data_IF_613473181503
#
_entry.id   IF_613473181503
#
_cell.length_a   1.000
_cell.length_b   1.000
_cell.length_c   1.000
_cell.angle_alpha   90.00
_cell.angle_beta   90.00
_cell.angle_gamma   90.00
#
_symmetry.space_group_name_H-M   'P 1'
#
loop_
_entity.id
_entity.type
_entity.pdbx_description
1 polymer ?
#
# COMPACT_ATOMS: atom_id res chain seq x y z
N UNK A 1 11.13 -59.20 -39.34
CA UNK A 1 11.69 -57.68 -39.09
C UNK A 1 10.87 -57.09 -38.17
N UNK A 2 11.66 -57.13 -36.72
CA UNK A 2 11.06 -56.54 -35.95
C UNK A 2 11.01 -55.06 -35.63
N UNK A 3 9.80 -54.62 -35.56
CA UNK A 3 9.72 -53.01 -35.45
C UNK A 3 9.68 -52.55 -33.66
N UNK A 4 10.72 -51.81 -33.57
CA UNK A 4 11.05 -50.92 -32.48
C UNK A 4 10.16 -50.14 -32.49
N UNK A 5 9.56 -49.60 -31.56
CA UNK A 5 8.38 -48.77 -31.30
C UNK A 5 9.56 -47.46 -30.43
N UNK A 6 9.95 -46.68 -30.85
CA UNK A 6 10.58 -45.55 -29.58
C UNK A 6 9.63 -44.40 -29.61
N UNK A 7 8.80 -44.61 -27.84
CA UNK A 7 8.36 -43.93 -27.45
C UNK A 7 9.03 -42.73 -27.22
N UNK A 8 8.27 -41.37 -27.42
CA UNK A 8 9.36 -39.95 -27.43
C UNK A 8 8.37 -39.61 -26.33
N UNK A 9 8.87 -40.39 -24.91
CA UNK A 9 8.21 -39.14 -23.86
C UNK A 9 8.57 -37.18 -24.20
N UNK A 10 7.54 -36.91 -24.48
CA UNK A 10 7.77 -35.42 -24.23
C UNK A 10 7.31 -34.94 -22.43
N UNK A 11 7.99 -34.91 -22.15
CA UNK A 11 8.27 -33.83 -20.94
C UNK A 11 7.88 -32.59 -21.05
N UNK A 12 6.67 -32.40 -20.90
CA UNK A 12 6.19 -30.91 -20.87
C UNK A 12 6.26 -30.34 -19.79
N UNK A 13 6.72 -29.77 -19.24
CA UNK A 13 7.53 -28.79 -18.21
C UNK A 13 6.26 -27.47 -17.95
N UNK A 14 6.05 -28.17 -17.62
CA UNK A 14 4.48 -26.84 -16.80
C UNK A 14 5.23 -25.32 -16.06
N UNK A 15 5.23 -24.08 -16.66
CA UNK A 15 5.99 -23.33 -15.59
C UNK A 15 4.88 -23.58 -14.47
N UNK A 16 6.19 -23.43 -13.20
CA UNK A 16 5.34 -23.48 -11.86
C UNK A 16 4.81 -22.02 -11.93
N UNK A 17 4.15 -21.78 -11.71
CA UNK A 17 3.20 -20.68 -11.16
C UNK A 17 3.97 -19.85 -9.42
N UNK A 18 4.82 -19.16 -10.22
CA UNK A 18 5.47 -18.56 -9.28
C UNK A 18 4.22 -17.66 -8.40
N UNK A 19 4.27 -18.20 -7.28
CA UNK A 19 3.28 -17.17 -6.26
C UNK A 19 3.56 -15.96 -5.84
N UNK A 20 3.76 -14.90 -6.90
CA UNK A 20 4.99 -13.76 -6.40
C UNK A 20 4.08 -13.05 -5.63
N UNK A 21 4.42 -12.74 -4.56
CA UNK A 21 3.93 -12.25 -3.44
C UNK A 21 4.16 -10.80 -3.81
N UNK A 22 3.26 -9.85 -3.94
CA UNK A 22 3.47 -8.85 -3.84
C UNK A 22 4.10 -7.53 -3.23
N UNK A 23 5.31 -7.34 -2.99
CA UNK A 23 6.84 -6.71 -2.45
C UNK A 23 6.00 -5.28 -2.21
N UNK A 24 7.01 -4.52 -1.22
CA UNK A 24 6.67 -2.69 -1.13
C UNK A 24 6.63 -2.27 -2.38
N UNK A 25 7.96 -2.39 -3.06
CA UNK A 25 8.58 -2.01 -4.23
C UNK A 25 7.17 -1.86 -5.29
N UNK A 26 6.62 -2.91 -4.82
CA UNK A 26 5.44 -3.33 -6.18
C UNK A 26 4.37 -2.30 -6.02
N UNK A 27 3.97 -1.90 -4.39
CA UNK A 27 3.09 -0.82 -3.98
C UNK A 27 3.51 0.37 -4.23
N UNK A 28 5.05 0.84 -4.23
CA UNK A 28 4.95 1.91 -4.58
C UNK A 28 5.85 2.92 -5.84
N UNK A 29 6.00 1.35 -6.74
CA UNK A 29 5.52 1.35 -8.04
C UNK A 29 4.75 1.80 -8.77
N UNK A 30 3.67 1.27 -8.64
CA UNK A 30 2.15 1.05 -8.86
C UNK A 30 1.48 2.91 -8.12
N UNK A 31 1.97 3.45 -6.76
CA UNK A 31 1.32 4.45 -6.50
C UNK A 31 2.05 5.16 -7.17
N UNK A 32 3.12 5.24 -8.01
CA UNK A 32 4.28 6.54 -8.07
C UNK A 32 3.59 6.50 -9.60
N UNK A 33 2.69 6.01 -10.53
CA UNK A 33 2.07 6.05 -11.34
C UNK A 33 1.16 7.23 -11.72
N UNK A 34 0.61 7.50 -10.48
CA UNK A 34 -0.50 7.69 -10.24
C UNK A 34 -0.33 9.47 -9.63
N UNK A 35 1.14 9.84 -9.58
CA UNK A 35 1.70 11.12 -9.39
C UNK A 35 0.98 12.11 -9.89
N UNK A 36 0.51 13.59 -9.53
CA UNK A 36 -0.41 14.21 -9.96
C UNK A 36 -1.37 14.38 -10.36
N UNK A 37 -2.27 13.05 -10.28
CA UNK A 37 -3.84 12.65 -10.10
C UNK A 37 -3.90 14.18 -8.97
N UNK A 38 -5.53 14.88 -9.41
CA UNK A 38 -6.22 16.00 -8.27
C UNK A 38 -6.84 15.01 -7.60
N UNK A 39 -6.71 16.10 -6.71
CA UNK A 39 -7.31 15.70 -5.20
C UNK A 39 -8.91 16.02 -5.73
N UNK A 40 -10.28 14.67 -5.24
CA UNK A 40 -11.75 15.08 -5.46
C UNK A 40 -12.09 13.86 -3.97
N UNK A 41 -13.02 15.10 -3.10
CA UNK A 41 -13.57 14.19 -2.02
C UNK A 41 -14.36 12.99 -2.89
N UNK A 42 -14.42 12.01 -2.19
CA UNK A 42 -14.64 10.98 -2.20
C UNK A 42 -14.20 10.06 -3.81
N UNK A 43 -13.28 10.34 -4.58
CA UNK A 43 -13.05 9.83 -5.32
C UNK A 43 -12.12 9.00 -5.15
N UNK A 44 -11.98 7.93 -6.39
CA UNK A 44 -11.55 6.74 -6.10
C UNK A 44 -10.70 6.12 -7.12
N UNK A 45 -10.59 6.93 -8.47
CA UNK A 45 -9.80 6.50 -9.77
C UNK A 45 -9.58 7.68 -10.54
N UNK A 46 -8.50 7.54 -11.03
CA UNK A 46 -7.55 8.09 -11.92
C UNK A 46 -8.83 9.45 -13.00
N UNK A 47 -9.58 8.97 -13.52
CA UNK A 47 -10.76 9.81 -14.31
C UNK A 47 -10.88 10.60 -13.31
N UNK A 48 -11.51 10.64 -12.60
CA UNK A 48 -12.17 11.79 -11.44
C UNK A 48 -11.36 12.59 -10.24
N UNK A 49 -10.01 11.85 -10.09
CA UNK A 49 -9.35 12.22 -9.18
C UNK A 49 -9.56 11.18 -8.10
N UNK A 50 -8.73 11.43 -6.76
CA UNK A 50 -8.56 10.70 -5.82
C UNK A 50 -8.79 11.50 -4.50
N UNK A 51 -9.65 11.05 -3.48
CA UNK A 51 -9.67 11.63 -2.05
C UNK A 51 -8.27 10.64 -1.02
N UNK A 52 -7.46 10.84 -0.20
CA UNK A 52 -6.56 9.84 0.39
C UNK A 52 -6.68 8.32 0.27
N UNK A 53 -8.01 7.95 0.90
CA UNK A 53 -8.26 6.58 0.79
C UNK A 53 -8.76 5.85 -0.29
N UNK A 54 -8.98 6.55 -0.78
CA UNK A 54 -9.93 6.16 -2.38
C UNK A 54 -8.27 5.81 -3.14
N UNK A 55 -7.03 6.59 -3.12
CA UNK A 55 -5.72 6.41 -3.42
C UNK A 55 -5.38 5.30 -3.64
N UNK A 56 -5.61 5.00 -2.03
CA UNK A 56 -4.56 4.04 -1.79
C UNK A 56 -5.57 2.64 -1.64
N UNK A 57 -6.55 2.35 -1.73
CA UNK A 57 -7.34 1.65 -2.16
C UNK A 57 -7.43 0.88 -3.47
N UNK A 58 -7.04 2.14 -4.55
CA UNK A 58 -7.00 2.19 -5.53
C UNK A 58 -5.68 1.18 -6.19
N UNK A 59 -4.53 1.60 -4.92
CA UNK A 59 -3.54 1.20 -5.48
C UNK A 59 -3.64 -0.34 -5.36
N UNK A 60 -4.12 -0.86 -4.24
CA UNK A 60 -3.66 -2.08 -3.86
C UNK A 60 -4.75 -3.13 -4.70
N UNK A 61 -6.06 -1.99 -4.88
CA UNK A 61 -6.70 -3.17 -6.14
C UNK A 61 -6.21 -3.04 -7.17
N UNK A 62 -5.33 -2.41 -7.73
CA UNK A 62 -4.28 -2.88 -9.35
C UNK A 62 -3.94 -3.56 -8.77
N UNK A 63 -3.13 -4.22 -7.82
CA UNK A 63 -2.13 -5.64 -7.18
C UNK A 63 -3.12 -6.56 -6.33
N UNK A 64 -4.55 -6.51 -6.87
CA UNK A 64 -5.29 -7.58 -6.80
C UNK A 64 -5.55 -7.93 -4.93
N UNK A 65 -4.96 -7.20 -4.07
CA UNK A 65 -5.14 -6.54 -2.75
C UNK A 65 -6.62 -5.66 -2.41
N UNK A 66 -7.35 -6.59 -1.91
CA UNK A 66 -8.80 -5.88 -1.34
C UNK A 66 -8.19 -5.00 -0.08
N UNK A 67 -8.85 -4.26 0.14
CA UNK A 67 -8.40 -2.91 1.39
C UNK A 67 -9.90 -2.38 1.74
N UNK A 68 -10.11 -1.90 2.50
CA UNK A 68 -11.32 -1.01 3.54
C UNK A 68 -11.27 0.13 2.41
N UNK A 69 -11.80 0.82 2.40
CA UNK A 69 -12.43 2.23 1.65
C UNK A 69 -12.01 3.67 2.41
N UNK A 70 -12.38 3.42 3.49
CA UNK A 70 -11.97 4.27 4.60
C UNK A 70 -10.57 4.48 5.36
N UNK A 71 -9.80 5.49 5.63
CA UNK A 71 -8.64 5.65 6.06
C UNK A 71 -8.47 5.35 7.92
N UNK A 72 -9.84 5.69 8.40
CA UNK A 72 -9.89 4.62 9.76
C UNK A 72 -10.02 3.20 9.36
N UNK A 73 -10.82 2.77 8.37
CA UNK A 73 -10.86 1.40 8.05
C UNK A 73 -9.57 0.24 7.81
N UNK A 74 -8.72 1.36 6.85
CA UNK A 74 -7.78 0.80 6.55
C UNK A 74 -6.20 0.88 8.06
N UNK A 75 -6.92 1.26 8.92
CA UNK A 75 -5.90 0.94 9.98
C UNK A 75 -6.31 -0.37 11.18
N UNK A 76 -5.26 -1.03 10.93
CA UNK A 76 -5.01 -2.31 11.35
C UNK A 76 -4.36 -2.41 12.82
N UNK A 77 -4.54 -2.56 14.06
CA UNK A 77 -3.95 -2.12 15.29
C UNK A 77 -3.04 -3.49 15.18
N UNK A 78 -3.15 -4.89 15.28
CA UNK A 78 -2.64 -6.23 15.18
C UNK A 78 -1.11 -6.21 14.15
N UNK A 79 -1.29 -4.57 13.06
CA UNK A 79 0.06 -4.67 12.28
C UNK A 79 0.91 -3.41 12.64
N UNK A 80 0.06 -2.69 13.50
CA UNK A 80 1.19 -1.32 14.03
C UNK A 80 2.56 -1.44 14.21
N UNK A 81 2.99 -0.55 13.17
CA UNK A 81 4.49 -0.11 13.71
C UNK A 81 4.77 0.75 14.79
N UNK A 82 5.74 0.37 15.38
CA UNK A 82 5.77 1.23 17.04
C UNK A 82 7.10 2.48 16.80
N UNK A 83 7.77 1.71 16.02
CA UNK A 83 9.26 2.06 15.83
C UNK A 83 9.16 2.25 14.42
N UNK A 84 9.25 3.90 14.10
CA UNK A 84 9.43 4.46 12.75
C UNK A 84 10.80 3.78 11.69
N UNK A 85 12.04 3.38 12.31
CA UNK A 85 12.96 3.22 11.73
C UNK A 85 12.69 1.49 11.19
N UNK A 86 11.61 0.63 11.75
CA UNK A 86 11.25 -0.64 11.09
C UNK A 86 10.15 -0.63 10.02
N UNK A 87 9.86 1.05 9.87
CA UNK A 87 8.93 0.94 8.71
C UNK A 87 9.74 0.51 6.81
N UNK A 88 8.74 -0.22 6.51
CA UNK A 88 9.19 -0.59 4.97
C UNK A 88 8.46 0.09 3.52
N UNK A 89 8.83 -0.43 2.83
CA UNK A 89 8.40 0.52 1.42
C UNK A 89 6.70 -0.11 1.44
N UNK A 90 5.67 0.56 1.21
CA UNK A 90 4.47 0.33 0.80
C UNK A 90 3.70 0.16 2.13
N UNK A 91 3.97 0.26 3.26
CA UNK A 91 3.72 0.49 4.85
C UNK A 91 2.62 1.57 4.69
N UNK A 92 1.46 1.75 5.79
CA UNK A 92 0.73 2.92 5.49
C UNK A 92 1.08 3.62 7.15
N UNK A 93 0.72 4.96 6.54
CA UNK A 93 0.85 5.92 7.67
C UNK A 93 -0.08 7.00 7.76
N UNK A 94 -0.63 6.99 8.81
CA UNK A 94 -2.08 7.44 8.86
C UNK A 94 -2.01 9.09 10.07
N UNK A 95 -2.62 9.70 9.99
CA UNK A 95 -2.64 11.40 10.43
C UNK A 95 -3.95 11.57 10.55
N UNK A 96 -3.83 12.84 11.19
CA UNK A 96 -5.61 13.71 11.82
C UNK A 96 -5.10 14.26 10.55
N UNK A 97 -6.82 14.35 10.25
CA UNK A 97 -7.03 15.11 9.42
C UNK A 97 -7.05 16.90 9.57
N UNK A 98 -7.92 17.75 8.64
CA UNK A 98 -7.08 18.97 8.91
C UNK A 98 -7.64 19.67 10.03
N UNK A 99 -8.01 19.29 10.80
CA UNK A 99 -7.49 19.90 12.41
C UNK A 99 -6.81 18.45 13.37
N UNK A 100 -5.47 19.07 14.15
CA UNK A 100 -5.01 18.11 14.95
C UNK A 100 -5.98 17.56 15.93
N UNK A 101 -5.81 15.84 15.83
CA UNK A 101 -6.84 15.46 17.12
C UNK A 101 -6.30 14.16 17.30
N UNK A 102 -6.74 13.05 17.81
CA UNK A 102 -6.58 11.49 17.97
C UNK A 102 -7.31 10.64 17.03
N UNK A 103 -8.08 11.36 15.99
CA UNK A 103 -8.74 10.57 15.23
C UNK A 103 -8.23 10.48 14.00
N UNK A 104 -7.99 9.42 13.12
CA UNK A 104 -7.53 9.33 12.00
C UNK A 104 -8.52 9.59 10.56
N UNK A 105 -8.32 10.58 10.07
CA UNK A 105 -8.67 11.57 8.69
C UNK A 105 -7.64 11.48 7.74
N UNK A 106 -6.38 11.20 7.68
CA UNK A 106 -5.52 11.20 6.09
C UNK A 106 -4.77 10.06 6.40
N UNK A 107 -3.93 9.58 5.10
CA UNK A 107 -3.59 8.18 4.94
C UNK A 107 -2.74 8.58 3.94
N UNK A 108 -1.36 7.96 4.08
CA UNK A 108 -0.44 7.53 2.98
C UNK A 108 0.19 6.45 2.94
N UNK A 109 1.06 5.92 1.46
CA UNK A 109 2.31 4.75 1.31
C UNK A 109 3.51 5.57 1.42
N UNK A 110 4.10 4.78 2.65
CA UNK A 110 5.79 5.03 2.64
C UNK A 110 6.49 4.59 1.23
N UNK A 111 7.10 5.71 0.81
CA UNK A 111 7.82 5.32 -0.20
C UNK A 111 9.85 5.69 -0.25
N UNK A 112 9.80 6.09 0.74
CA UNK A 112 11.22 5.70 1.44
C UNK A 112 11.42 5.77 2.72
N UNK A 113 12.61 5.31 3.71
CA UNK A 113 12.49 5.17 4.71
C UNK A 113 14.44 5.96 5.00
N UNK A 114 14.47 6.17 6.38
CA UNK A 114 15.91 6.32 6.64
C UNK A 114 16.09 5.77 7.67
N UNK A 115 16.38 4.29 8.24
CA UNK A 115 16.16 3.49 9.35
C UNK A 115 17.03 3.91 10.46
N UNK A 116 17.97 4.85 9.95
CA UNK A 116 18.75 5.27 11.36
C UNK A 116 17.72 6.56 12.35
N UNK A 117 17.06 6.94 11.22
CA UNK A 117 16.49 8.65 12.53
C UNK A 117 15.49 8.24 12.00
N UNK A 118 14.51 6.91 11.89
CA UNK A 118 13.02 6.85 11.54
C UNK A 118 12.27 8.01 10.99
N UNK A 119 13.06 8.74 9.86
CA UNK A 119 12.18 9.88 9.02
C UNK A 119 11.63 8.55 7.85
N UNK A 120 10.77 9.17 7.39
CA UNK A 120 10.21 8.73 5.69
C UNK A 120 9.05 9.57 5.33
N UNK A 121 9.71 9.25 3.46
CA UNK A 121 8.18 9.66 2.54
C UNK A 121 7.58 9.02 2.30
N UNK A 122 6.50 9.49 2.13
CA UNK A 122 5.35 8.90 2.07
C UNK A 122 4.64 9.72 0.39
N UNK A 123 3.87 8.87 -0.12
CA UNK A 123 2.79 9.32 -1.55
C UNK A 123 1.58 9.24 -0.89
N UNK A 124 0.73 10.27 -1.21
CA UNK A 124 -0.74 10.21 -0.80
C UNK A 124 -1.53 11.26 -1.58
N UNK A 125 -2.82 11.39 -1.74
CA UNK A 125 -3.44 12.05 -2.33
C UNK A 125 -3.80 13.64 -1.67
N UNK A 126 -3.00 14.63 -1.71
CA UNK A 126 -3.46 15.76 -1.15
C UNK A 126 -4.07 17.08 -1.94
N UNK A 127 -4.22 18.06 -1.82
CA UNK A 127 -5.30 19.01 -1.98
C UNK A 127 -4.73 19.48 -3.79
N UNK A 128 -2.94 19.50 -3.56
CA UNK A 128 -2.58 19.69 -4.74
C UNK A 128 -2.45 18.57 -5.72
N UNK A 129 -3.23 17.20 -5.40
CA UNK A 129 -2.97 16.49 -6.43
C UNK A 129 -2.32 14.85 -5.53
N UNK A 130 -2.08 13.89 -5.77
CA UNK A 130 -1.25 12.82 -5.66
C UNK A 130 0.64 13.48 -5.63
N UNK A 131 0.91 13.38 -4.47
CA UNK A 131 2.44 13.55 -4.38
C UNK A 131 3.01 12.92 -3.24
N UNK A 132 3.99 13.44 -3.30
CA UNK A 132 5.30 12.52 -1.95
C UNK A 132 5.24 13.81 -1.36
N UNK A 133 5.37 13.53 -0.05
CA UNK A 133 5.65 14.44 1.01
C UNK A 133 6.59 13.56 2.26
N UNK A 134 7.09 14.94 3.02
CA UNK A 134 8.15 13.92 4.16
C UNK A 134 7.40 14.12 5.51
N UNK A 135 7.75 13.18 6.56
CA UNK A 135 7.58 12.83 7.67
C UNK A 135 7.76 13.99 8.99
N UNK A 136 8.79 14.88 7.89
CA UNK A 136 9.28 15.99 9.10
C UNK A 136 9.09 17.50 8.57
N UNK A 137 8.18 17.41 7.40
CA UNK A 137 7.41 18.46 7.29
C UNK A 137 5.97 18.83 8.38
N UNK A 138 6.47 20.15 9.08
CA UNK A 138 5.82 20.47 9.87
C UNK A 138 4.25 19.94 10.15
N UNK A 139 3.95 20.48 9.03
CA UNK A 139 1.84 19.86 8.33
C UNK A 139 1.94 18.56 9.47
N UNK A 140 3.10 17.83 8.76
CA UNK A 140 2.42 15.99 8.44
C UNK A 140 3.27 15.80 9.95
N UNK A 141 4.31 16.02 10.27
CA UNK A 141 4.73 15.65 12.11
C UNK A 141 3.78 16.00 12.78
N UNK A 142 3.09 17.29 12.88
CA UNK A 142 2.15 17.22 13.96
C UNK A 142 0.99 17.17 14.03
N UNK A 143 0.63 15.80 12.87
CA UNK A 143 -0.97 14.96 12.39
C UNK A 143 -0.64 13.94 12.56
N UNK A 144 0.87 12.95 12.53
CA UNK A 144 1.37 11.48 12.62
C UNK A 144 0.57 11.27 13.66
N UNK A 145 0.18 9.82 13.51
CA UNK A 145 -0.76 8.90 14.79
C UNK A 145 -0.21 7.66 14.97
N UNK A 146 -0.63 7.00 13.33
CA UNK A 146 0.23 5.74 13.63
C UNK A 146 0.81 4.85 12.16
N UNK A 147 1.32 4.47 12.06
CA UNK A 147 1.54 3.55 10.89
C UNK A 147 1.59 1.70 11.23
N UNK A 148 1.39 1.18 10.30
CA UNK A 148 0.65 -0.13 9.85
C UNK A 148 1.44 -0.82 8.70
N UNK A 149 2.39 -1.81 8.93
CA UNK A 149 2.39 -3.14 7.82
C UNK A 149 0.99 -3.05 7.20
N UNK A 150 1.41 -3.03 5.65
CA UNK A 150 1.30 -3.04 4.63
C UNK A 150 0.15 -4.35 3.99
N UNK A 151 -1.17 -4.24 4.01
CA UNK A 151 -2.10 -5.61 4.01
C UNK A 151 -1.98 -6.49 3.02
N UNK A 152 -0.69 -6.78 2.55
CA UNK A 152 -0.29 -8.27 1.77
C UNK A 152 -0.96 -9.31 2.25
N UNK A 153 -1.00 -9.26 3.67
CA UNK A 153 -1.66 -10.27 4.04
C UNK A 153 -2.50 -10.10 5.48
N UNK A 154 -3.98 -9.79 5.03
CA UNK A 154 -4.98 -9.41 5.70
C UNK A 154 -5.55 -10.76 5.05
N UNK A 155 -5.41 -12.35 5.70
CA UNK A 155 -5.96 -13.36 5.46
C UNK A 155 -7.31 -12.85 6.60
N UNK A 156 -8.44 -13.03 6.01
CA UNK A 156 -9.79 -13.26 6.35
C UNK A 156 -9.81 -14.21 7.45
N UNK A 157 -9.13 -14.67 7.90
CA UNK A 157 -8.71 -16.44 8.93
C UNK A 157 -8.51 -16.15 10.44
N UNK A 158 -9.33 -14.80 10.62
CA UNK A 158 -9.23 -15.16 12.50
C UNK A 158 -10.99 -14.89 12.18
N UNK A 159 -11.55 -16.24 12.83
CA UNK A 159 -12.99 -16.60 12.92
C UNK A 159 -13.10 -15.47 14.13
N UNK A 160 -13.96 -14.61 14.55
CA UNK A 160 -14.55 -14.00 15.52
C UNK A 160 -14.96 -15.15 16.87
N UNK A 161 -13.95 -14.88 17.56
CA UNK A 161 -14.30 -15.17 19.11
C UNK A 161 -15.62 -14.22 19.89
#
# INVERSE_FOLDING_TARGET
>A
MKYVYLFLLLIITLPAMANNKVSGEDIVQKATQYSGIRYTPGGSNPKRGFDCSGFVSYVFRKLDISVPRSSASLFCKDKQVSDYKDLHLGDLVFFSGSRISNKIGHVGIVVSVNNETGEFSFIHAARQGVTVSSSTEDYYSKRLLYACRSPHKCNSDTPSA
#
